data_IF_873609783705
#
_entry.id   IF_873609783705
#
_cell.length_a   1.000
_cell.length_b   1.000
_cell.length_c   1.000
_cell.angle_alpha   90.00
_cell.angle_beta   90.00
_cell.angle_gamma   90.00
#
_symmetry.space_group_name_H-M   'P 1'
#
loop_
_entity.id
_entity.type
_entity.pdbx_description
1 polymer ?
#
# COMPACT_ATOMS: atom_id res chain seq x y z
N UNK A 1 -10.41 7.70 14.46
CA UNK A 1 -12.04 7.98 15.38
C UNK A 1 -11.84 6.44 16.13
N UNK A 2 -12.03 5.57 15.54
CA UNK A 2 -11.75 3.86 16.11
C UNK A 2 -11.37 3.78 17.33
N UNK A 3 -10.13 4.28 17.39
CA UNK A 3 -9.08 4.35 19.00
C UNK A 3 -9.58 5.22 19.83
N UNK A 4 -10.40 6.44 19.49
CA UNK A 4 -11.39 6.92 20.47
C UNK A 4 -12.52 6.35 21.83
N UNK A 5 -13.02 5.28 20.40
CA UNK A 5 -13.96 4.39 20.89
C UNK A 5 -13.66 2.96 21.59
N UNK A 6 -12.65 2.66 21.24
CA UNK A 6 -12.44 1.64 21.57
C UNK A 6 -11.98 1.30 23.12
N UNK A 7 -12.41 0.78 24.19
CA UNK A 7 -12.48 0.53 25.42
C UNK A 7 -10.51 0.47 26.00
N UNK A 8 -10.01 0.93 25.09
CA UNK A 8 -8.68 1.20 25.53
C UNK A 8 -8.68 2.44 26.43
N UNK A 9 -7.61 2.17 27.92
CA UNK A 9 -7.47 3.35 29.04
C UNK A 9 -6.95 4.58 27.87
N UNK A 10 -7.22 5.82 28.28
CA UNK A 10 -6.12 6.72 27.92
C UNK A 10 -4.56 6.76 27.15
N UNK A 11 -3.84 6.24 27.89
CA UNK A 11 -2.54 6.06 27.71
C UNK A 11 -2.22 5.06 26.60
N UNK A 12 -3.01 3.74 26.70
CA UNK A 12 -3.09 3.02 25.78
C UNK A 12 -3.56 3.76 24.29
N UNK A 13 -3.98 4.65 24.09
CA UNK A 13 -5.07 5.51 23.09
C UNK A 13 -3.91 6.24 22.36
N UNK A 14 -3.11 7.05 23.66
CA UNK A 14 -1.84 8.14 23.19
C UNK A 14 -0.53 6.77 22.72
N UNK A 15 -0.46 5.72 22.75
CA UNK A 15 0.20 5.00 22.25
C UNK A 15 -0.37 4.38 21.00
N UNK A 16 -1.53 4.30 21.02
CA UNK A 16 -2.14 3.97 19.71
C UNK A 16 -2.20 4.84 18.61
N UNK A 17 -2.41 6.19 18.33
CA UNK A 17 -1.78 7.43 18.06
C UNK A 17 -0.18 7.49 17.24
N UNK A 18 0.55 7.03 18.34
CA UNK A 18 1.86 7.17 17.70
C UNK A 18 2.01 5.62 16.23
N UNK A 19 1.68 4.73 17.03
CA UNK A 19 1.41 3.48 15.89
C UNK A 19 0.67 3.85 14.75
N UNK A 20 -0.47 4.92 14.96
CA UNK A 20 -1.20 5.57 13.70
C UNK A 20 -0.34 6.00 13.01
N UNK A 21 0.06 7.21 13.80
CA UNK A 21 1.35 8.15 13.08
C UNK A 21 2.07 7.08 12.24
N UNK A 22 2.77 6.41 12.80
CA UNK A 22 3.83 5.29 12.13
C UNK A 22 3.52 4.68 10.87
N UNK A 23 2.01 4.85 10.33
CA UNK A 23 1.66 3.73 9.22
C UNK A 23 2.01 4.41 7.67
N UNK A 24 2.54 3.73 6.76
CA UNK A 24 2.56 4.02 5.34
C UNK A 24 1.24 4.26 4.75
N UNK A 25 1.77 4.62 3.19
CA UNK A 25 0.11 4.77 2.90
C UNK A 25 -0.30 3.33 2.21
N UNK A 26 0.22 2.32 2.60
CA UNK A 26 -0.03 1.09 1.83
C UNK A 26 -0.72 0.19 3.90
N UNK A 27 -1.04 0.76 4.62
CA UNK A 27 -1.10 0.60 5.78
C UNK A 27 -0.39 -0.19 6.60
N UNK A 28 1.00 -0.18 6.44
CA UNK A 28 1.64 -1.29 7.05
C UNK A 28 2.84 -0.23 8.27
N UNK A 29 3.10 -0.60 8.76
CA UNK A 29 4.08 -0.54 10.42
C UNK A 29 4.84 -0.33 10.17
N UNK A 30 5.63 0.88 9.89
CA UNK A 30 7.03 1.38 9.18
C UNK A 30 8.41 1.12 10.25
N UNK A 31 7.92 1.56 11.32
CA UNK A 31 9.08 1.43 12.43
C UNK A 31 8.88 0.00 13.63
N UNK A 32 9.81 0.11 14.45
CA UNK A 32 9.69 -1.42 15.22
C UNK A 32 8.89 -1.14 16.44
N UNK A 33 8.46 -2.23 17.51
CA UNK A 33 7.74 -1.74 18.34
C UNK A 33 8.78 -1.11 19.32
N UNK A 34 9.95 -1.88 19.20
CA UNK A 34 11.17 -0.75 20.28
C UNK A 34 11.45 0.63 19.88
N UNK A 35 11.63 1.21 18.64
CA UNK A 35 11.58 2.54 18.20
C UNK A 35 10.48 3.19 18.57
N UNK A 36 8.98 2.72 18.43
CA UNK A 36 8.31 3.51 18.87
C UNK A 36 7.79 3.41 20.57
N UNK A 37 8.31 2.41 20.95
CA UNK A 37 8.52 2.93 22.86
C UNK A 37 9.29 3.60 22.90
N UNK A 38 10.63 4.36 22.17
CA UNK A 38 11.79 5.27 22.35
C UNK A 38 10.77 6.44 22.16
N UNK A 39 10.22 6.25 20.94
CA UNK A 39 9.60 7.22 20.47
C UNK A 39 8.26 8.57 21.75
N UNK A 40 7.66 7.23 21.79
CA UNK A 40 6.44 7.27 23.10
C UNK A 40 7.18 8.10 24.59
N UNK A 41 8.54 8.13 25.02
CA UNK A 41 9.39 8.31 25.53
C UNK A 41 9.95 9.53 25.46
N UNK A 42 10.56 9.73 23.62
CA UNK A 42 11.19 11.03 23.67
C UNK A 42 9.53 12.39 23.83
N UNK A 43 8.23 11.61 23.37
CA UNK A 43 7.34 12.95 23.14
C UNK A 43 6.68 12.96 24.84
N UNK A 44 6.93 12.32 25.35
CA UNK A 44 6.62 12.15 26.83
C UNK A 44 7.84 13.34 27.86
N UNK A 45 8.97 13.39 27.32
CA UNK A 45 10.17 13.98 27.70
C UNK A 45 10.27 15.26 27.28
N UNK A 46 9.35 16.05 26.16
CA UNK A 46 9.30 16.85 25.68
C UNK A 46 8.12 17.89 26.34
N UNK A 47 7.52 17.53 26.70
CA UNK A 47 6.34 18.03 27.38
C UNK A 47 5.92 18.45 28.27
N UNK A 48 6.57 17.92 29.16
CA UNK A 48 6.36 17.87 30.57
C UNK A 48 7.90 18.00 31.51
N UNK A 49 7.90 19.69 31.63
CA UNK A 49 9.35 19.66 32.61
C UNK A 49 8.59 19.89 33.84
N UNK A 50 8.08 19.32 34.33
CA UNK A 50 7.16 19.15 35.44
C UNK A 50 7.07 17.63 36.44
N UNK A 51 7.59 18.35 37.61
CA UNK A 51 8.23 17.02 38.47
C UNK A 51 7.31 15.41 38.97
N UNK A 52 5.82 16.19 37.68
CA UNK A 52 4.60 14.72 38.06
C UNK A 52 5.51 13.94 36.93
N UNK A 53 6.17 14.14 36.00
CA UNK A 53 6.17 13.33 35.22
C UNK A 53 7.55 12.19 35.24
N UNK A 54 7.97 12.36 36.39
CA UNK A 54 8.88 11.51 36.98
C UNK A 54 8.35 10.00 37.57
N UNK A 55 6.74 9.81 37.66
CA UNK A 55 6.19 8.43 38.17
C UNK A 55 5.71 8.23 37.66
N UNK A 56 5.26 8.15 35.73
CA UNK A 56 4.82 7.95 34.82
C UNK A 56 5.12 6.89 34.00
N UNK A 57 5.29 5.55 34.64
CA UNK A 57 5.84 4.44 33.74
C UNK A 57 5.83 4.48 32.53
N UNK A 58 7.15 3.99 31.74
CA UNK A 58 6.90 4.39 30.48
C UNK A 58 6.66 3.01 29.77
N UNK A 59 6.15 3.05 28.47
CA UNK A 59 5.72 2.12 27.98
C UNK A 59 6.58 1.34 27.91
N UNK A 60 6.32 -0.21 28.38
CA UNK A 60 6.90 -1.65 27.71
C UNK A 60 6.45 -1.60 26.38
N UNK A 61 7.31 -2.51 25.25
CA UNK A 61 7.23 -3.20 24.16
C UNK A 61 6.01 -4.28 24.25
N UNK A 62 5.76 -4.41 25.76
CA UNK A 62 4.38 -5.56 25.61
C UNK A 62 3.40 -4.72 25.73
N UNK A 63 3.59 -3.23 26.13
CA UNK A 63 1.89 -2.45 26.47
C UNK A 63 1.89 -2.35 24.97
N UNK A 64 3.06 -1.92 23.99
CA UNK A 64 3.01 -1.23 22.49
C UNK A 64 2.00 -2.16 21.87
N UNK A 65 2.52 -3.76 22.06
CA UNK A 65 1.98 -4.90 21.68
C UNK A 65 0.89 -5.39 21.46
N UNK A 66 0.02 -5.06 23.28
CA UNK A 66 -1.16 -4.75 23.01
C UNK A 66 -2.19 -3.91 22.43
N UNK A 67 -1.71 -2.93 22.45
CA UNK A 67 -2.09 -1.78 21.33
C UNK A 67 -2.29 -1.97 19.90
N UNK A 68 -1.09 -2.29 19.61
CA UNK A 68 -1.13 -2.74 18.49
C UNK A 68 -2.28 -3.95 17.85
N UNK A 69 -2.43 -5.37 18.84
CA UNK A 69 -3.00 -6.07 18.56
C UNK A 69 -4.45 -5.65 18.55
N UNK A 70 -5.28 -4.69 19.18
CA UNK A 70 -6.96 -3.75 19.15
C UNK A 70 -6.66 -3.57 17.97
N UNK A 71 -5.42 -2.54 17.18
CA UNK A 71 -5.46 -1.72 16.00
C UNK A 71 -5.64 -2.50 14.79
N UNK A 72 -4.77 -3.29 14.71
CA UNK A 72 -5.12 -4.47 13.84
C UNK A 72 -6.35 -5.35 13.80
N UNK A 73 -7.33 -5.62 14.46
CA UNK A 73 -8.98 -5.85 14.33
C UNK A 73 -9.75 -4.33 13.96
N UNK A 74 -8.98 -2.98 13.61
CA UNK A 74 -9.66 -2.11 13.11
C UNK A 74 -10.04 -2.59 11.95
N UNK A 75 -11.16 -1.42 11.24
CA UNK A 75 -11.36 -1.62 9.89
C UNK A 75 -10.70 -0.13 9.32
N UNK A 76 -10.12 -0.92 8.09
CA UNK A 76 -10.25 -1.72 7.46
C UNK A 76 -9.16 -2.90 8.49
N UNK A 77 -9.48 -3.92 8.06
CA UNK A 77 -8.39 -5.31 8.85
C UNK A 77 -7.86 -5.67 8.79
N UNK A 78 -6.39 -5.68 9.58
CA UNK A 78 -4.69 -6.02 9.07
C UNK A 78 -4.36 -4.77 9.11
N UNK A 79 -5.00 -3.82 9.17
CA UNK A 79 -4.41 -2.26 9.54
C UNK A 79 -3.00 -2.42 9.97
N UNK A 80 -1.92 -1.58 10.24
CA UNK A 80 -0.17 -1.97 11.09
C UNK A 80 -0.27 -3.18 10.91
N UNK A 81 -0.06 -4.11 10.12
CA UNK A 81 0.38 -5.16 10.09
C UNK A 81 1.71 -4.72 9.87
N UNK A 82 3.10 -5.28 10.50
CA UNK A 82 4.14 -5.58 9.85
C UNK A 82 4.60 -5.98 8.69
N UNK A 83 4.46 -7.09 8.15
CA UNK A 83 4.29 -8.19 7.23
C UNK A 83 2.90 -8.35 6.53
N UNK A 84 3.07 -8.72 5.26
CA UNK A 84 1.96 -9.23 4.29
C UNK A 84 1.32 -10.39 5.03
N UNK A 85 2.22 -11.21 5.71
CA UNK A 85 1.79 -12.95 6.20
C UNK A 85 0.99 -12.57 7.12
N UNK A 86 1.52 -11.55 7.99
CA UNK A 86 0.51 -10.98 9.53
C UNK A 86 -0.60 -10.59 9.01
N UNK A 87 -1.02 -9.49 7.88
CA UNK A 87 -2.12 -8.86 7.80
C UNK A 87 -3.48 -9.98 7.03
N UNK A 88 -2.80 -10.54 5.66
CA UNK A 88 -3.42 -11.81 5.80
C UNK A 88 -3.78 -12.70 6.96
N UNK A 89 -2.56 -13.10 7.94
CA UNK A 89 -3.08 -13.59 8.84
C UNK A 89 -4.55 -13.22 9.78
N UNK A 90 -4.41 -12.12 10.11
CA UNK A 90 -5.55 -11.59 10.55
C UNK A 90 -6.76 -11.34 10.49
N UNK A 91 -6.91 -11.15 8.94
CA UNK A 91 -8.12 -11.64 8.08
C UNK A 91 -8.58 -12.50 7.96
N UNK A 92 -7.72 -13.75 7.70
CA UNK A 92 -8.45 -15.24 7.53
C UNK A 92 -9.13 -15.09 8.86
N UNK A 93 -8.26 -14.53 10.14
CA UNK A 93 -9.00 -15.20 11.57
C UNK A 93 -10.27 -14.43 11.61
N UNK A 94 -10.22 -12.75 11.26
CA UNK A 94 -11.15 -12.36 11.28
C UNK A 94 -12.42 -12.60 10.18
N UNK A 95 -12.41 -13.63 9.08
CA UNK A 95 -13.57 -14.06 8.46
C UNK A 95 -13.39 -15.70 9.27
N UNK A 96 -13.60 -16.42 10.25
CA UNK A 96 -13.55 -17.33 10.91
C UNK A 96 -12.66 -18.76 10.69
N UNK A 97 -11.73 -18.17 9.57
CA UNK A 97 -11.03 -19.33 8.99
C UNK A 97 -9.59 -20.11 9.44
N UNK A 98 -9.74 -19.60 10.93
CA UNK A 98 -8.44 -19.77 11.83
C UNK A 98 -8.64 -21.09 12.26
N UNK A 99 -9.31 -21.97 12.03
CA UNK A 99 -9.14 -23.33 11.97
C UNK A 99 -9.23 -24.02 10.67
N UNK A 100 -8.61 -23.66 9.96
CA UNK A 100 -8.49 -24.40 8.67
C UNK A 100 -6.73 -24.26 8.67
N UNK A 101 -6.29 -25.13 8.83
CA UNK A 101 -4.60 -25.07 9.72
C UNK A 101 -3.98 -25.16 8.60
N UNK A 102 -4.38 -25.42 7.19
CA UNK A 102 -4.18 -25.48 5.79
C UNK A 102 -3.47 -24.11 5.02
N UNK A 103 -4.83 -23.50 4.97
CA UNK A 103 -4.99 -22.11 4.94
C UNK A 103 -4.12 -21.26 5.70
N UNK A 104 -4.05 -21.30 6.90
CA UNK A 104 -2.93 -20.35 7.79
C UNK A 104 -1.40 -20.92 7.50
N UNK A 105 -0.79 -22.26 7.54
CA UNK A 105 0.13 -22.73 7.15
C UNK A 105 0.61 -22.36 5.36
N UNK A 106 -0.56 -22.18 4.39
CA UNK A 106 -0.23 -21.45 3.19
C UNK A 106 -0.03 -20.44 3.21
N UNK A 107 -0.56 -19.51 4.21
CA UNK A 107 0.35 -17.94 4.30
C UNK A 107 1.10 -17.67 5.22
N UNK A 108 1.80 -18.14 6.03
CA UNK A 108 2.14 -18.14 6.70
C UNK A 108 3.89 -18.66 6.25
N UNK A 109 4.09 -19.68 5.23
CA UNK A 109 4.90 -20.20 4.86
C UNK A 109 5.37 -20.66 3.70
N UNK A 110 4.37 -20.42 2.66
CA UNK A 110 4.50 -20.92 1.52
C UNK A 110 3.49 -19.29 0.50
N UNK A 111 3.58 -18.23 1.09
CA UNK A 111 2.98 -17.05 -0.02
C UNK A 111 3.94 -16.91 -0.82
N UNK A 112 5.18 -17.29 -0.72
CA UNK A 112 6.06 -16.72 -1.87
C UNK A 112 6.58 -17.97 -3.02
N UNK A 113 6.07 -19.34 -2.89
CA UNK A 113 5.42 -20.08 -3.49
C UNK A 113 4.16 -20.65 -4.39
N UNK A 114 3.20 -19.36 -3.41
CA UNK A 114 2.07 -19.09 -4.24
C UNK A 114 2.09 -18.07 -5.05
N UNK A 115 2.99 -16.89 -4.78
CA UNK A 115 2.91 -15.74 -5.74
C UNK A 115 4.04 -16.17 -7.23
N UNK A 116 4.88 -17.04 -6.85
CA UNK A 116 5.74 -17.71 -7.95
C UNK A 116 4.97 -18.80 -8.62
N UNK A 117 4.05 -19.60 -8.21
CA UNK A 117 2.84 -20.31 -8.70
C UNK A 117 3.53 -22.23 -8.99
N UNK A 118 4.29 -22.04 -7.94
CA UNK A 118 4.89 -23.44 -7.24
C UNK A 118 4.31 -24.13 -6.74
N UNK A 119 2.98 -24.87 -7.44
CA UNK A 119 1.75 -25.39 -6.76
C UNK A 119 2.23 -27.32 -6.53
N UNK A 120 3.20 -27.65 -7.24
CA UNK A 120 3.47 -28.95 -7.47
C UNK A 120 4.37 -29.29 -5.93
N UNK A 121 5.26 -28.81 -5.24
CA UNK A 121 5.54 -28.93 -3.93
C UNK A 121 4.31 -28.72 -2.79
N UNK A 122 3.70 -27.85 -2.93
CA UNK A 122 2.87 -27.85 -1.51
C UNK A 122 1.63 -28.97 -2.10
N UNK A 123 1.13 -29.56 -3.17
CA UNK A 123 0.01 -30.55 -3.26
C UNK A 123 0.76 -31.37 -2.40
N UNK A 124 1.79 -32.14 -3.18
CA UNK A 124 2.74 -33.15 -2.20
C UNK A 124 2.56 -32.84 -0.50
N UNK A 125 3.26 -31.38 -0.34
CA UNK A 125 3.52 -31.51 1.27
C UNK A 125 1.71 -31.38 2.50
N UNK A 126 0.79 -30.63 1.74
CA UNK A 126 -0.53 -30.80 1.79
C UNK A 126 -1.32 -31.95 1.70
N UNK A 127 -0.93 -32.51 0.27
CA UNK A 127 -2.03 -33.73 0.31
C UNK A 127 -3.42 -33.38 -0.45
N UNK A 128 -3.20 -32.31 -1.10
CA UNK A 128 -4.08 -31.51 -1.56
C UNK A 128 -4.31 -31.82 -3.27
N UNK A 129 -5.64 -31.80 -4.20
CA UNK A 129 -5.58 -31.79 -4.97
C UNK A 129 -5.79 -30.59 -5.67
N UNK A 130 -5.56 -30.82 -7.31
CA UNK A 130 -5.12 -28.90 -7.55
C UNK A 130 -6.79 -28.30 -7.73
N UNK A 131 -8.01 -28.90 -7.44
CA UNK A 131 -9.10 -28.16 -7.59
C UNK A 131 -9.24 -28.07 -5.80
N UNK A 132 -8.97 -28.26 -5.02
CA UNK A 132 -8.71 -28.10 -3.72
C UNK A 132 -7.96 -27.04 -3.00
N UNK A 133 -6.77 -26.59 -3.78
CA UNK A 133 -5.89 -25.44 -4.09
C UNK A 133 -6.24 -24.43 -4.41
N UNK A 134 -6.80 -24.58 -5.49
CA UNK A 134 -7.88 -23.49 -6.33
C UNK A 134 -8.57 -23.06 -5.25
N UNK A 135 -9.18 -24.04 -4.64
CA UNK A 135 -10.51 -23.15 -3.60
C UNK A 135 -9.63 -21.97 -2.32
N UNK A 136 -8.37 -22.36 -2.13
CA UNK A 136 -7.46 -22.16 -1.34
C UNK A 136 -7.41 -20.48 -1.43
N UNK A 137 -6.82 -20.36 -3.25
CA UNK A 137 -5.80 -19.79 -3.33
C UNK A 137 -7.31 -18.24 -3.80
N UNK A 138 -8.74 -18.71 -4.14
CA UNK A 138 -9.65 -18.32 -4.16
C UNK A 138 -10.00 -17.33 -2.72
N UNK A 139 -9.69 -17.97 -1.56
CA UNK A 139 -10.41 -17.33 -0.50
C UNK A 139 -8.53 -16.38 -0.18
N UNK A 140 -7.84 -16.66 -0.58
CA UNK A 140 -6.60 -15.74 -0.40
C UNK A 140 -6.50 -14.34 -1.20
N UNK A 141 -6.65 -14.50 -2.63
CA UNK A 141 -7.20 -13.56 -3.78
C UNK A 141 -8.56 -12.96 -3.07
N UNK A 142 -9.42 -13.25 -2.22
CA UNK A 142 -10.66 -12.12 -1.45
C UNK A 142 -9.28 -11.19 -0.67
N UNK A 143 -8.85 -11.55 -0.23
CA UNK A 143 -8.08 -10.87 1.24
C UNK A 143 -7.51 -9.44 0.32
N UNK A 144 -7.35 -8.47 0.90
CA UNK A 144 -6.68 -7.68 0.42
C UNK A 144 -5.08 -7.46 1.42
N UNK A 145 -4.26 -7.01 0.53
CA UNK A 145 -2.77 -7.46 1.02
C UNK A 145 -1.97 -6.01 1.55
N UNK A 146 -2.99 -4.85 0.80
CA UNK A 146 -2.77 -3.35 1.25
C UNK A 146 -4.38 -2.60 1.58
N UNK A 147 -4.36 -2.94 2.79
CA UNK A 147 -5.60 -2.18 3.40
C UNK A 147 -5.46 -1.02 3.25
N UNK A 148 -4.65 -0.34 3.55
CA UNK A 148 -4.47 1.38 3.58
C UNK A 148 -4.81 1.78 2.41
N UNK A 149 -4.27 1.26 1.10
CA UNK A 149 -4.02 1.97 -0.23
C UNK A 149 -5.77 2.42 -0.52
N UNK A 150 -6.79 2.25 -0.54
CA UNK A 150 -7.85 2.63 -0.43
C UNK A 150 -8.13 4.18 0.17
N UNK A 151 -7.43 4.61 1.10
CA UNK A 151 -7.61 5.77 2.15
C UNK A 151 -6.02 6.51 1.92
N UNK A 152 -4.99 5.87 1.45
CA UNK A 152 -3.84 6.59 1.04
C UNK A 152 -4.52 8.25 0.07
N UNK A 153 -3.96 9.19 0.14
CA UNK A 153 -3.40 9.98 -0.92
C UNK A 153 -2.97 9.74 -1.66
N UNK A 154 -3.36 8.93 -2.49
CA UNK A 154 -2.95 8.33 -3.87
C UNK A 154 -2.94 9.34 -4.49
N UNK A 155 -1.72 10.55 -4.84
CA UNK A 155 -1.01 10.99 -5.79
C UNK A 155 -1.72 10.32 -7.33
N UNK A 156 -2.76 10.48 -7.55
CA UNK A 156 -2.95 9.71 -9.18
C UNK A 156 -1.91 10.38 -10.01
N UNK A 157 -0.91 9.94 -10.40
CA UNK A 157 -0.20 9.97 -11.10
C UNK A 157 -0.49 9.59 -12.74
N UNK A 158 -1.25 10.42 -12.98
CA UNK A 158 -1.78 11.13 -15.01
C UNK A 158 -0.69 10.40 -15.81
N UNK A 159 -0.61 9.38 -15.84
CA UNK A 159 0.49 8.99 -17.25
C UNK A 159 -0.33 9.13 -18.39
N UNK A 160 0.28 10.22 -18.82
CA UNK A 160 0.22 10.62 -20.05
C UNK A 160 0.59 9.28 -21.46
N UNK A 161 -0.67 8.66 -22.23
CA UNK A 161 0.04 7.78 -23.22
C UNK A 161 0.65 8.31 -23.83
N UNK A 162 1.92 7.81 -24.03
CA UNK A 162 2.72 8.09 -25.96
C UNK A 162 2.09 7.92 -27.36
N UNK A 163 1.12 7.00 -26.99
CA UNK A 163 0.45 6.08 -28.58
C UNK A 163 -1.30 5.81 -27.91
N UNK A 164 -1.57 6.12 -28.80
CA UNK A 164 -3.13 5.59 -28.81
C UNK A 164 -3.58 4.61 -29.82
N UNK A 165 -3.53 3.22 -29.49
CA UNK A 165 -4.46 2.36 -30.41
C UNK A 165 -5.70 2.28 -30.25
N UNK A 166 -6.96 2.48 -31.90
CA UNK A 166 -7.61 2.50 -31.62
C UNK A 166 -8.40 0.95 -32.72
N UNK A 167 -9.25 0.59 -32.57
CA UNK A 167 -9.95 -0.60 -33.35
C UNK A 167 -11.23 -0.15 -34.02
N UNK A 168 -10.61 0.30 -35.57
CA UNK A 168 -12.09 0.98 -36.02
C UNK A 168 -12.31 -0.32 -37.47
N UNK A 169 -13.61 -0.23 -38.16
CA UNK A 169 -13.16 -1.72 -38.84
C UNK A 169 -12.68 -2.92 -38.91
N UNK A 170 -12.43 -2.98 -37.95
CA UNK A 170 -10.94 -4.03 -37.59
C UNK A 170 -10.31 -4.16 -38.02
N UNK A 171 -9.74 -2.82 -38.19
CA UNK A 171 -8.36 -2.69 -38.58
C UNK A 171 -7.69 -1.59 -37.02
N UNK A 172 -6.43 -1.74 -36.80
CA UNK A 172 -5.45 -1.41 -35.91
C UNK A 172 -5.28 0.43 -36.00
N UNK A 173 -6.20 1.30 -35.69
CA UNK A 173 -5.36 3.03 -36.06
C UNK A 173 -4.81 2.78 -34.75
N UNK A 174 -3.20 3.48 -35.38
CA UNK A 174 -2.09 3.88 -34.17
C UNK A 174 -1.77 5.33 -33.96
N UNK A 175 -2.11 5.95 -33.32
CA UNK A 175 -2.12 7.69 -33.49
C UNK A 175 -0.91 7.90 -32.03
N UNK A 176 -0.24 8.78 -32.70
CA UNK A 176 0.30 9.31 -31.53
C UNK A 176 0.39 10.16 -31.20
N UNK A 177 1.08 10.36 -29.58
CA UNK A 177 0.00 11.65 -28.73
C UNK A 177 1.12 12.74 -28.81
N UNK A 178 0.37 13.98 -29.49
CA UNK A 178 0.85 15.04 -29.73
C UNK A 178 0.95 16.07 -28.32
N UNK A 179 0.43 15.89 -27.11
CA UNK A 179 0.37 17.03 -26.55
C UNK A 179 1.55 16.75 -25.63
N UNK A 180 2.26 18.25 -25.67
CA UNK A 180 3.18 18.51 -25.04
C UNK A 180 4.45 18.96 -26.05
N UNK A 181 4.23 18.18 -27.15
CA UNK A 181 5.14 18.86 -28.47
C UNK A 181 4.69 20.15 -28.47
N UNK A 182 5.78 21.33 -29.09
CA UNK A 182 5.64 22.89 -29.64
C UNK A 182 5.32 22.60 -31.23
N UNK A 183 4.04 23.32 -31.09
CA UNK A 183 3.55 23.20 -32.69
C UNK A 183 4.64 23.97 -33.05
N UNK A 184 5.57 23.92 -34.35
CA UNK A 184 6.28 24.31 -35.42
C UNK A 184 5.61 25.14 -36.28
N UNK A 185 5.91 26.29 -36.28
CA UNK A 185 5.19 26.97 -37.39
C UNK A 185 6.66 28.30 -37.80
N UNK A 186 6.03 28.07 -39.63
CA UNK A 186 7.39 29.09 -39.94
C UNK A 186 6.91 30.61 -39.70
N UNK A 187 7.60 31.18 -38.86
CA UNK A 187 7.71 32.49 -39.23
C UNK A 187 6.88 33.42 -40.33
N UNK A 188 5.76 34.26 -40.42
CA UNK A 188 5.44 34.57 -42.00
C UNK A 188 6.67 35.73 -42.00
N UNK A 189 7.41 36.19 -41.25
CA UNK A 189 8.68 36.86 -41.89
C UNK A 189 9.82 36.50 -42.38
N UNK A 190 10.05 35.22 -42.31
CA UNK A 190 10.99 34.24 -42.89
C UNK A 190 10.14 33.79 -44.18
N UNK A 191 8.78 33.31 -44.39
CA UNK A 191 8.48 33.21 -45.76
C UNK A 191 8.43 34.41 -46.77
N UNK A 192 8.33 35.30 -46.03
CA UNK A 192 7.96 36.75 -47.51
C UNK A 192 9.40 36.94 -47.33
N UNK A 193 10.55 36.47 -46.81
CA UNK A 193 12.23 36.99 -47.11
C UNK A 193 12.63 35.80 -48.00
N UNK A 194 11.62 34.95 -48.11
CA UNK A 194 12.80 33.65 -48.99
C UNK A 194 11.56 34.06 -50.86
N UNK A 195 10.87 34.42 -50.55
CA UNK A 195 10.10 35.05 -51.80
C UNK A 195 10.92 36.24 -52.48
N UNK A 196 10.71 37.17 -51.52
CA UNK A 196 11.72 38.30 -51.94
C UNK A 196 12.98 38.08 -52.71
N UNK A 197 13.86 36.92 -51.81
CA UNK A 197 15.12 36.46 -52.48
C UNK A 197 14.77 36.16 -53.74
N UNK A 198 14.44 35.08 -53.68
CA UNK A 198 13.44 34.46 -54.96
C UNK A 198 13.62 35.43 -56.68
N UNK A 199 13.23 36.03 -55.92
CA UNK A 199 12.81 37.47 -56.98
C UNK A 199 13.65 38.09 -57.48
N UNK A 200 14.89 37.82 -56.65
CA UNK A 200 15.99 38.98 -57.19
C UNK A 200 17.00 38.02 -57.48
N UNK A 201 16.92 37.17 -57.72
CA UNK A 201 18.23 35.84 -58.71
C UNK A 201 17.70 35.86 -60.29
N UNK A 202 15.89 36.44 -60.37
CA UNK A 202 15.84 36.05 -61.75
C UNK A 202 16.11 37.55 -62.39
N UNK A 203 16.67 38.53 -62.18
CA UNK A 203 17.23 39.61 -62.70
C UNK A 203 18.56 39.72 -62.89
#
# INVERSE_FOLDING_TARGET
WQLRLCSLSNEQKEHGEIIIANLSSSGYLQASLEEMAEMARADFAGETSTAEAKDKAWPTVEEVETVLKAILLFDPVGVAARTPQECLLIQIKALGYDRDQVLVDLVRDHLEDLESHRYKPLLRKFRLDMDELKEYLDIIQSLDPMPGASFGEGVSTFVSPDVFVYKVDGEFLIVLNEDGLPNLHLSPVYDNASENASSKEKE
#
